data_IF_393837727574
#
_entry.id   IF_393837727574
#
_cell.length_a   1.000
_cell.length_b   1.000
_cell.length_c   1.000
_cell.angle_alpha   90.00
_cell.angle_beta   90.00
_cell.angle_gamma   90.00
#
_symmetry.space_group_name_H-M   'P 1'
#
loop_
_entity.id
_entity.type
_entity.pdbx_description
1 polymer ?
#
# COMPACT_ATOMS: atom_id res chain seq x y z
N UNK A 1 -15.76 -20.50 -15.99
CA UNK A 1 -16.66 -19.42 -14.99
C UNK A 1 -18.08 -18.71 -16.09
N UNK A 2 -19.27 -18.36 -15.93
CA UNK A 2 -20.36 -17.95 -16.21
C UNK A 2 -19.63 -16.68 -16.33
N UNK A 3 -20.73 -15.76 -16.65
CA UNK A 3 -20.60 -14.68 -17.06
C UNK A 3 -22.06 -13.93 -17.44
N UNK A 4 -22.70 -13.51 -17.24
CA UNK A 4 -24.14 -12.94 -17.49
C UNK A 4 -24.00 -11.08 -17.10
N UNK A 5 -24.36 -10.49 -18.38
CA UNK A 5 -24.25 -9.01 -18.31
C UNK A 5 -25.62 -7.98 -18.95
N UNK A 6 -26.48 -7.72 -17.91
CA UNK A 6 -28.16 -7.25 -18.50
C UNK A 6 -27.51 -5.66 -18.62
N UNK A 7 -27.65 -5.04 -19.79
CA UNK A 7 -27.61 -3.85 -19.97
C UNK A 7 -28.86 -3.25 -21.24
N UNK A 8 -28.98 -1.91 -20.89
CA UNK A 8 -29.79 -1.32 -22.11
C UNK A 8 -28.80 -1.17 -23.23
N UNK A 9 -27.50 -1.43 -23.19
CA UNK A 9 -26.72 -0.84 -24.40
C UNK A 9 -25.46 -2.09 -24.65
N UNK A 10 -25.75 -3.33 -25.03
CA UNK A 10 -25.30 -4.76 -24.93
C UNK A 10 -23.94 -4.13 -26.02
N UNK A 11 -23.91 -3.27 -26.92
CA UNK A 11 -22.58 -3.02 -27.48
C UNK A 11 -21.15 -2.62 -26.57
N UNK A 12 -21.89 -2.11 -26.02
CA UNK A 12 -20.89 -1.22 -24.88
C UNK A 12 -19.89 -2.19 -24.86
N UNK A 13 -20.51 -3.20 -24.18
CA UNK A 13 -19.55 -4.64 -23.71
C UNK A 13 -18.43 -5.58 -24.99
N UNK A 14 -18.77 -4.99 -25.92
CA UNK A 14 -18.02 -5.46 -27.20
C UNK A 14 -16.72 -5.39 -27.03
N UNK A 15 -16.08 -4.82 -26.19
CA UNK A 15 -14.40 -4.76 -25.82
C UNK A 15 -14.04 -6.28 -25.23
N UNK A 16 -15.07 -6.77 -24.22
CA UNK A 16 -14.53 -8.04 -23.90
C UNK A 16 -14.40 -9.19 -24.57
N UNK A 17 -14.70 -8.91 -25.98
CA UNK A 17 -14.49 -9.56 -27.08
C UNK A 17 -13.07 -10.21 -27.67
N UNK A 18 -12.13 -8.60 -27.12
CA UNK A 18 -10.86 -8.72 -27.41
C UNK A 18 -10.02 -9.31 -26.51
N UNK A 19 -8.71 -9.28 -26.76
CA UNK A 19 -7.07 -9.21 -25.87
C UNK A 19 -7.51 -11.00 -25.39
N UNK A 20 -7.04 -10.97 -23.75
CA UNK A 20 -7.08 -11.82 -23.20
C UNK A 20 -8.34 -12.93 -22.65
N UNK A 21 -9.33 -11.64 -22.22
CA UNK A 21 -10.61 -11.75 -22.26
C UNK A 21 -11.22 -12.77 -23.57
N UNK A 22 -10.85 -11.86 -24.85
CA UNK A 22 -11.54 -12.88 -25.95
C UNK A 22 -11.28 -14.51 -26.16
N UNK A 23 -9.52 -14.38 -25.70
CA UNK A 23 -9.08 -15.46 -25.31
C UNK A 23 -9.83 -16.31 -24.76
N UNK A 24 -10.00 -16.33 -23.68
CA UNK A 24 -9.84 -17.19 -22.67
C UNK A 24 -11.98 -17.43 -22.93
N UNK A 25 -12.43 -16.40 -23.48
CA UNK A 25 -13.93 -16.86 -23.92
C UNK A 25 -13.97 -18.01 -24.92
N UNK A 26 -12.58 -17.79 -26.42
CA UNK A 26 -12.46 -18.82 -27.04
C UNK A 26 -12.40 -20.24 -26.52
N UNK A 27 -11.39 -20.38 -25.64
CA UNK A 27 -10.59 -21.01 -25.21
C UNK A 27 -11.83 -22.41 -23.42
N UNK A 28 -13.54 -21.29 -23.71
CA UNK A 28 -13.74 -22.11 -22.66
C UNK A 28 -13.84 -21.85 -21.85
N UNK A 29 -12.94 -20.88 -20.84
CA UNK A 29 -12.56 -20.78 -19.48
C UNK A 29 -13.46 -19.71 -19.41
N UNK A 30 -14.04 -18.54 -19.95
CA UNK A 30 -15.61 -18.22 -19.59
C UNK A 30 -16.51 -17.79 -20.54
N UNK A 31 -17.54 -18.15 -20.23
CA UNK A 31 -18.27 -18.24 -20.61
C UNK A 31 -19.49 -16.99 -20.49
N UNK A 32 -19.73 -15.89 -21.52
CA UNK A 32 -19.60 -14.67 -21.57
C UNK A 32 -20.96 -14.27 -22.27
N UNK A 33 -22.51 -14.06 -21.72
CA UNK A 33 -23.71 -13.83 -22.08
C UNK A 33 -23.79 -12.16 -21.67
N UNK A 34 -24.26 -11.81 -22.93
CA UNK A 34 -25.25 -10.52 -22.76
C UNK A 34 -26.48 -10.18 -23.07
N UNK A 35 -27.05 -9.77 -22.55
CA UNK A 35 -28.63 -9.93 -22.20
C UNK A 35 -29.00 -7.90 -22.47
N UNK A 36 -29.55 -7.85 -23.65
CA UNK A 36 -30.49 -6.52 -23.50
C UNK A 36 -32.11 -6.49 -22.75
N UNK A 37 -31.54 -5.75 -21.90
CA UNK A 37 -32.51 -4.98 -20.44
C UNK A 37 -34.16 -5.05 -21.15
N UNK A 38 -33.96 -4.99 -22.59
CA UNK A 38 -35.18 -4.33 -23.15
C UNK A 38 -36.03 -5.64 -24.19
N UNK A 39 -35.43 -6.37 -23.90
CA UNK A 39 -36.04 -7.79 -24.52
C UNK A 39 -36.92 -8.26 -23.28
N UNK A 40 -36.94 -7.53 -22.35
CA UNK A 40 -37.79 -7.93 -20.95
C UNK A 40 -38.85 -7.11 -21.00
N UNK A 41 -39.36 -6.63 -21.97
CA UNK A 41 -40.12 -5.31 -21.99
C UNK A 41 -41.36 -6.33 -22.95
N UNK A 42 -42.70 -5.46 -22.18
CA UNK A 42 -43.66 -5.78 -23.42
C UNK A 42 -44.55 -4.59 -23.98
N UNK A 43 -44.23 -3.47 -23.69
CA UNK A 43 -44.57 -2.29 -24.39
C UNK A 43 -43.97 -1.72 -26.02
N UNK A 44 -44.96 -1.41 -26.55
CA UNK A 44 -44.46 -0.88 -27.94
C UNK A 44 -43.15 -0.26 -28.22
N UNK A 45 -42.97 0.61 -27.05
CA UNK A 45 -41.63 1.52 -27.01
C UNK A 45 -40.53 0.94 -26.23
N UNK A 46 -40.77 -0.42 -25.67
CA UNK A 46 -39.47 -1.41 -24.91
C UNK A 46 -38.86 -0.44 -24.06
N UNK A 47 -39.97 0.02 -23.34
CA UNK A 47 -39.46 1.11 -22.06
C UNK A 47 -39.27 0.39 -20.88
N UNK A 48 -38.09 0.71 -20.51
CA UNK A 48 -37.07 0.23 -19.35
C UNK A 48 -36.86 1.31 -18.37
N UNK A 49 -37.54 2.70 -17.95
CA UNK A 49 -37.52 4.03 -16.95
C UNK A 49 -38.56 4.55 -16.65
N UNK A 50 -39.24 5.35 -15.80
CA UNK A 50 -40.40 6.06 -15.61
C UNK A 50 -39.90 6.85 -14.59
N UNK A 51 -40.78 8.09 -14.56
CA UNK A 51 -40.37 9.26 -13.59
C UNK A 51 -40.10 8.69 -11.88
N UNK A 52 -39.58 8.97 -11.29
CA UNK A 52 -39.44 8.71 -9.77
C UNK A 52 -40.80 9.00 -8.94
N UNK A 53 -40.88 8.10 -8.13
CA UNK A 53 -41.74 8.58 -6.94
C UNK A 53 -41.30 9.22 -5.85
N UNK A 54 -42.41 10.90 -5.68
CA UNK A 54 -41.11 11.67 -4.76
C UNK A 54 -40.90 12.66 -5.51
N UNK A 55 -41.10 12.83 -6.89
CA UNK A 55 -40.74 13.74 -7.61
C UNK A 55 -39.30 14.11 -7.74
N UNK A 56 -38.48 15.32 -8.49
CA UNK A 56 -36.87 14.85 -8.68
C UNK A 56 -36.39 15.20 -10.25
N UNK A 57 -35.47 15.52 -10.55
CA UNK A 57 -34.90 15.28 -12.03
C UNK A 57 -34.43 13.83 -12.18
N UNK A 58 -34.95 13.76 -13.40
CA UNK A 58 -34.07 12.19 -14.09
C UNK A 58 -35.16 11.33 -13.74
N UNK A 59 -34.42 10.02 -14.32
CA UNK A 59 -35.89 8.92 -14.42
C UNK A 59 -35.10 7.61 -13.68
N UNK A 60 -35.97 6.93 -13.36
CA UNK A 60 -35.56 5.58 -12.62
C UNK A 60 -35.79 3.86 -13.26
N UNK A 61 -34.98 3.36 -13.83
CA UNK A 61 -35.18 1.90 -14.35
C UNK A 61 -36.31 1.07 -13.48
N UNK A 62 -37.43 0.86 -14.17
CA UNK A 62 -38.48 -0.06 -14.10
C UNK A 62 -37.93 -1.45 -13.32
N UNK A 63 -38.89 -1.73 -12.48
CA UNK A 63 -38.46 -3.37 -11.81
C UNK A 63 -39.03 -4.29 -12.75
N UNK A 64 -40.22 -3.92 -13.70
CA UNK A 64 -40.78 -5.56 -14.24
C UNK A 64 -39.37 -5.81 -15.34
N UNK A 65 -38.68 -5.21 -16.23
CA UNK A 65 -37.83 -5.73 -17.02
C UNK A 65 -36.69 -6.03 -16.20
N UNK A 66 -36.62 -5.50 -15.40
CA UNK A 66 -34.87 -6.08 -13.84
C UNK A 66 -35.47 -7.67 -13.39
N UNK A 67 -36.92 -7.59 -13.07
CA UNK A 67 -36.98 -9.07 -12.83
C UNK A 67 -37.21 -10.48 -13.38
N UNK A 68 -37.60 -10.00 -14.89
CA UNK A 68 -37.80 -10.66 -15.40
C UNK A 68 -36.44 -11.14 -16.45
N UNK A 69 -35.28 -10.28 -16.20
CA UNK A 69 -34.37 -10.57 -16.60
C UNK A 69 -33.63 -11.55 -16.00
N UNK A 70 -33.93 -11.00 -14.69
CA UNK A 70 -33.07 -12.07 -13.49
C UNK A 70 -33.38 -13.34 -13.06
N UNK A 71 -35.28 -13.30 -13.51
CA UNK A 71 -35.61 -14.81 -13.32
C UNK A 71 -34.99 -15.57 -14.78
N UNK A 72 -34.89 -15.09 -15.83
CA UNK A 72 -34.30 -15.89 -16.78
C UNK A 72 -32.90 -15.89 -16.65
N UNK A 73 -31.91 -15.32 -15.84
CA UNK A 73 -30.53 -15.47 -15.98
C UNK A 73 -30.53 -16.57 -14.34
N UNK A 74 -31.72 -16.62 -13.97
CA UNK A 74 -31.56 -17.53 -12.61
C UNK A 74 -31.65 -19.32 -13.17
N UNK A 75 -32.59 -19.05 -13.97
CA UNK A 75 -33.24 -20.19 -14.71
C UNK A 75 -32.49 -20.75 -15.53
N UNK A 76 -31.21 -20.23 -15.48
CA UNK A 76 -29.81 -21.18 -16.79
C UNK A 76 -29.12 -21.54 -15.59
N UNK A 77 -28.85 -21.23 -14.51
CA UNK A 77 -27.83 -21.33 -13.53
C UNK A 77 -27.68 -22.82 -12.51
N UNK A 78 -27.20 -23.56 -12.02
CA UNK A 78 -26.95 -24.45 -11.62
C UNK A 78 -26.80 -24.04 -10.31
N UNK A 79 -26.14 -23.36 -9.56
CA UNK A 79 -25.98 -22.69 -8.99
C UNK A 79 -26.43 -21.54 -8.30
N UNK A 80 -26.82 -20.73 -6.74
CA UNK A 80 -26.78 -19.33 -6.28
C UNK A 80 -25.86 -18.58 -7.19
N UNK A 81 -26.18 -17.57 -8.44
CA UNK A 81 -24.95 -16.73 -8.81
C UNK A 81 -24.63 -15.51 -8.15
N UNK A 82 -23.38 -14.96 -7.91
CA UNK A 82 -23.29 -13.54 -7.33
C UNK A 82 -24.42 -12.36 -8.59
N UNK A 83 -24.71 -11.38 -7.83
CA UNK A 83 -25.90 -10.29 -8.26
C UNK A 83 -25.14 -9.47 -8.40
N UNK A 84 -23.84 -8.49 -9.21
CA UNK A 84 -23.31 -7.37 -8.81
C UNK A 84 -23.91 -6.26 -9.58
N UNK A 85 -24.19 -4.88 -8.87
CA UNK A 85 -24.89 -3.98 -9.27
C UNK A 85 -23.64 -2.93 -9.24
N UNK A 86 -23.27 -2.17 -10.32
CA UNK A 86 -22.08 -1.17 -9.77
C UNK A 86 -22.77 0.01 -9.37
N UNK A 87 -22.75 0.67 -8.56
CA UNK A 87 -23.14 1.87 -8.20
C UNK A 87 -21.94 2.50 -7.20
N UNK A 88 -22.29 4.08 -6.93
CA UNK A 88 -21.21 4.98 -6.58
C UNK A 88 -21.53 4.64 -4.78
N UNK A 89 -22.37 4.39 -4.27
CA UNK A 89 -23.04 3.97 -2.89
C UNK A 89 -22.55 2.87 -2.49
N UNK A 90 -21.41 1.42 -3.56
CA UNK A 90 -21.53 0.26 -3.24
C UNK A 90 -20.31 0.35 -2.47
N UNK A 91 -19.82 -1.31 -1.79
CA UNK A 91 -18.37 -1.21 -1.10
C UNK A 91 -17.55 -1.44 -2.62
N UNK A 92 -16.52 -0.70 -1.79
CA UNK A 92 -15.14 -0.53 -2.80
C UNK A 92 -14.45 -1.44 -3.16
N UNK A 93 -14.63 -1.90 -4.63
CA UNK A 93 -14.37 -2.86 -5.26
C UNK A 93 -12.26 -2.72 -5.19
N UNK A 94 -11.94 -3.57 -5.18
CA UNK A 94 -10.48 -3.64 -4.88
C UNK A 94 -9.80 -5.13 -5.12
N UNK A 95 -8.85 -5.57 -4.98
CA UNK A 95 -8.26 -7.19 -5.24
C UNK A 95 -8.27 -7.75 -4.68
N UNK A 96 -8.91 -7.95 -3.70
CA UNK A 96 -8.97 -8.84 -2.82
C UNK A 96 -10.60 -9.43 -2.94
N UNK A 97 -12.09 -8.32 -3.52
CA UNK A 97 -13.15 -9.04 -3.73
C UNK A 97 -12.30 -9.06 -5.64
N UNK A 98 -11.83 -9.02 -6.30
CA UNK A 98 -11.30 -9.13 -7.58
C UNK A 98 -11.53 -11.02 -7.25
N UNK A 99 -10.58 -11.46 -6.20
CA UNK A 99 -9.97 -12.72 -5.71
C UNK A 99 -11.12 -13.78 -5.60
N UNK A 100 -12.15 -13.05 -4.54
CA UNK A 100 -13.21 -13.79 -4.08
C UNK A 100 -14.29 -13.88 -5.37
N UNK A 101 -14.71 -12.51 -5.75
CA UNK A 101 -15.37 -12.92 -6.93
C UNK A 101 -14.54 -13.66 -8.53
N UNK A 102 -13.51 -13.93 -8.65
CA UNK A 102 -12.77 -14.76 -9.58
C UNK A 102 -13.07 -16.37 -9.09
N UNK A 103 -13.25 -16.76 -8.24
CA UNK A 103 -13.37 -17.85 -7.16
C UNK A 103 -14.87 -18.30 -7.45
N UNK A 104 -15.85 -17.40 -8.25
CA UNK A 104 -17.65 -18.21 -8.02
C UNK A 104 -17.40 -18.78 -9.48
N UNK A 105 -18.40 -19.54 -9.50
CA UNK A 105 -18.76 -20.31 -10.87
C UNK A 105 -19.68 -19.34 -11.94
N UNK A 106 -20.38 -18.46 -11.12
CA UNK A 106 -21.13 -17.99 -11.89
C UNK A 106 -21.47 -15.88 -11.62
N UNK A 107 -21.15 -15.54 -12.25
CA UNK A 107 -21.52 -13.55 -11.84
C UNK A 107 -22.45 -12.94 -12.89
N UNK A 108 -23.67 -12.00 -12.50
CA UNK A 108 -24.39 -11.92 -13.15
C UNK A 108 -24.00 -10.19 -12.63
N UNK A 109 -23.69 -9.30 -13.96
CA UNK A 109 -23.77 -8.09 -13.84
C UNK A 109 -24.80 -7.19 -14.23
N UNK A 110 -25.68 -6.25 -13.26
CA UNK A 110 -26.54 -5.42 -13.67
C UNK A 110 -26.36 -4.02 -13.94
N UNK A 111 -26.48 -3.61 -15.23
CA UNK A 111 -25.66 -2.13 -15.89
C UNK A 111 -27.02 -1.30 -15.08
N UNK A 112 -27.19 -0.10 -14.20
CA UNK A 112 -27.91 0.79 -14.08
C UNK A 112 -27.72 1.43 -14.78
N UNK A 113 -28.54 2.54 -15.12
CA UNK A 113 -28.61 3.60 -16.27
C UNK A 113 -29.57 4.96 -15.10
N UNK A 114 -29.48 5.96 -15.73
CA UNK A 114 -30.23 7.25 -15.32
C UNK A 114 -29.73 7.76 -13.57
N UNK A 115 -31.13 7.50 -12.82
CA UNK A 115 -30.63 7.99 -11.54
C UNK A 115 -30.37 6.19 -10.68
N UNK A 116 -30.82 5.27 -11.36
CA UNK A 116 -30.83 3.92 -10.65
C UNK A 116 -31.34 2.93 -11.12
N UNK A 117 -31.15 1.81 -10.33
CA UNK A 117 -31.86 1.01 -10.48
C UNK A 117 -33.34 0.78 -9.65
N UNK A 118 -34.74 0.63 -9.55
CA UNK A 118 -35.41 0.61 -8.49
C UNK A 118 -35.76 -0.04 -7.52
N UNK A 119 -35.32 0.68 -6.24
CA UNK A 119 -34.74 -0.14 -4.94
C UNK A 119 -35.06 -1.61 -4.66
N UNK A 120 -36.51 -1.62 -5.10
CA UNK A 120 -37.00 -3.51 -5.39
C UNK A 120 -36.94 -4.41 -5.74
N UNK A 121 -35.78 -4.37 -7.15
CA UNK A 121 -35.01 -4.96 -7.50
C UNK A 121 -34.14 -6.03 -6.46
N UNK A 122 -33.56 -5.10 -5.85
CA UNK A 122 -32.36 -5.73 -4.70
C UNK A 122 -32.86 -6.24 -3.87
N UNK A 123 -34.12 -6.34 -3.01
CA UNK A 123 -34.77 -7.23 -2.33
C UNK A 123 -35.48 -8.36 -3.14
N UNK A 124 -36.22 -8.24 -4.42
CA UNK A 124 -36.57 -9.04 -5.06
C UNK A 124 -35.11 -10.45 -5.95
N UNK A 125 -33.89 -9.65 -6.11
CA UNK A 125 -32.88 -10.49 -6.32
C UNK A 125 -32.74 -11.09 -5.25
N UNK A 126 -32.40 -10.90 -4.12
CA UNK A 126 -32.13 -11.64 -2.81
C UNK A 126 -32.46 -12.70 -2.58
N UNK A 127 -33.65 -12.89 -2.97
CA UNK A 127 -34.43 -14.86 -3.38
C UNK A 127 -33.16 -15.28 -3.98
N UNK A 128 -32.79 -15.24 -4.83
CA UNK A 128 -32.01 -16.08 -5.79
C UNK A 128 -31.01 -16.17 -6.13
N UNK A 129 -30.30 -14.51 -5.51
CA UNK A 129 -28.82 -14.35 -5.92
C UNK A 129 -27.90 -13.73 -4.74
N UNK A 130 -26.82 -13.63 -4.60
CA UNK A 130 -26.00 -13.12 -3.39
C UNK A 130 -26.02 -11.80 -4.08
N UNK A 131 -26.64 -10.78 -3.58
CA UNK A 131 -26.35 -9.36 -4.16
C UNK A 131 -25.33 -8.77 -3.92
N UNK A 132 -24.75 -8.25 -4.06
CA UNK A 132 -23.41 -6.98 -4.28
C UNK A 132 -23.21 -5.63 -4.57
N UNK A 133 -23.79 -4.79 -4.13
CA UNK A 133 -23.61 -3.49 -4.90
C UNK A 133 -22.13 -2.92 -4.12
N UNK A 134 -21.37 -2.59 -5.78
CA UNK A 134 -19.77 -2.28 -5.87
C UNK A 134 -19.40 -1.06 -6.40
N UNK A 135 -18.53 -0.46 -5.92
CA UNK A 135 -18.27 0.80 -6.28
C UNK A 135 -16.76 0.98 -6.77
N UNK A 136 -16.27 1.20 -8.09
CA UNK A 136 -14.81 1.81 -8.32
C UNK A 136 -14.50 2.91 -7.76
N UNK A 137 -15.16 3.54 -6.97
CA UNK A 137 -14.36 4.53 -6.76
C UNK A 137 -15.40 6.09 -6.11
N UNK A 138 -14.98 6.92 -5.46
CA UNK A 138 -15.70 8.13 -4.80
C UNK A 138 -16.14 9.15 -6.55
N UNK A 139 -16.80 8.65 -6.76
CA UNK A 139 -17.00 8.65 -8.77
C UNK A 139 -18.11 8.89 -8.99
N UNK A 140 -19.02 9.20 -9.94
CA UNK A 140 -20.49 9.00 -10.72
C UNK A 140 -19.71 8.49 -12.35
N UNK A 141 -20.10 7.58 -12.60
CA UNK A 141 -20.64 7.53 -13.97
C UNK A 141 -21.88 7.17 -14.44
N UNK A 142 -21.88 7.45 -15.67
CA UNK A 142 -22.72 7.47 -16.77
C UNK A 142 -23.99 6.40 -16.15
N UNK A 143 -23.18 5.44 -16.40
CA UNK A 143 -23.82 3.99 -16.26
C UNK A 143 -22.95 2.88 -15.85
N UNK A 144 -23.36 1.45 -15.47
CA UNK A 144 -22.83 0.56 -15.34
C UNK A 144 -21.84 -0.02 -16.20
N UNK A 145 -21.93 0.19 -17.32
CA UNK A 145 -21.00 -0.99 -18.02
C UNK A 145 -19.63 -0.41 -18.05
N UNK A 146 -18.97 0.79 -18.01
CA UNK A 146 -17.49 0.61 -17.56
C UNK A 146 -16.69 0.30 -16.59
N UNK A 147 -18.06 0.36 -15.51
CA UNK A 147 -17.77 -0.41 -14.04
C UNK A 147 -17.33 -1.77 -14.26
N UNK A 148 -18.62 -2.39 -14.99
CA UNK A 148 -18.31 -4.02 -15.50
C UNK A 148 -17.02 -4.28 -16.39
N UNK A 149 -16.62 -3.25 -17.01
CA UNK A 149 -15.58 -3.63 -18.22
C UNK A 149 -14.07 -3.53 -16.80
N UNK A 150 -14.09 -2.67 -16.17
CA UNK A 150 -13.32 -3.13 -15.62
C UNK A 150 -13.17 -4.00 -14.10
N UNK A 151 -13.91 -4.04 -13.34
CA UNK A 151 -14.30 -5.37 -12.92
C UNK A 151 -14.13 -6.46 -13.75
N UNK A 152 -14.80 -6.83 -14.54
CA UNK A 152 -14.36 -8.28 -15.60
C UNK A 152 -12.91 -8.18 -16.35
N UNK A 153 -12.03 -7.01 -16.59
CA UNK A 153 -10.78 -7.36 -16.55
C UNK A 153 -9.84 -7.74 -15.37
N UNK A 154 -10.34 -7.28 -14.22
CA UNK A 154 -9.66 -7.80 -12.81
C UNK A 154 -9.76 -8.51 -12.43
N UNK A 155 -10.79 -9.80 -12.36
CA UNK A 155 -11.68 -10.46 -12.36
C UNK A 155 -11.02 -12.18 -13.44
N UNK A 156 -11.11 -11.99 -14.70
CA UNK A 156 -10.84 -12.80 -15.51
C UNK A 156 -9.78 -13.20 -15.37
N UNK A 157 -8.24 -12.05 -14.99
CA UNK A 157 -7.22 -12.33 -15.16
C UNK A 157 -6.55 -13.15 -13.85
N UNK A 158 -7.53 -13.39 -12.91
CA UNK A 158 -7.23 -14.40 -11.93
C UNK A 158 -7.57 -16.03 -11.96
N UNK A 159 -8.74 -15.81 -13.28
CA UNK A 159 -9.18 -17.39 -13.40
C UNK A 159 -7.74 -18.14 -14.03
N UNK A 160 -7.73 -19.03 -13.07
CA UNK A 160 -6.76 -20.60 -13.77
C UNK A 160 -6.76 -20.53 -15.10
N UNK A 161 -5.63 -20.30 -15.97
CA UNK A 161 -5.23 -20.47 -17.79
C UNK A 161 -5.51 -19.14 -18.34
N UNK A 162 -6.16 -18.14 -17.65
CA UNK A 162 -6.46 -16.33 -18.59
C UNK A 162 -5.24 -16.13 -18.80
N UNK A 163 -4.01 -16.07 -17.80
CA UNK A 163 -2.92 -15.36 -18.03
C UNK A 163 -2.13 -16.85 -18.18
N UNK A 164 -0.66 -16.55 -18.93
CA UNK A 164 -0.39 -17.81 -19.49
C UNK A 164 1.18 -17.95 -18.30
N UNK A 165 1.56 -16.82 -17.76
CA UNK A 165 2.42 -16.90 -16.41
C UNK A 165 1.85 -16.82 -15.11
N UNK A 166 1.20 -17.63 -14.69
CA UNK A 166 0.52 -17.36 -13.21
C UNK A 166 1.68 -16.42 -12.29
N UNK A 167 3.17 -16.82 -12.30
CA UNK A 167 3.64 -16.21 -11.30
C UNK A 167 4.24 -14.54 -11.40
N UNK A 168 3.43 -13.69 -12.75
CA UNK A 168 3.10 -12.72 -13.26
C UNK A 168 2.23 -11.85 -12.25
N UNK A 169 1.24 -12.49 -12.16
CA UNK A 169 0.33 -12.44 -10.79
C UNK A 169 0.75 -12.06 -9.59
N UNK A 170 1.95 -12.70 -9.01
CA UNK A 170 2.35 -12.90 -7.11
C UNK A 170 3.71 -11.32 -7.23
N UNK A 171 3.80 -10.49 -8.17
CA UNK A 171 4.83 -9.09 -8.10
C UNK A 171 4.11 -8.40 -8.05
N UNK A 172 2.52 -8.22 -8.32
CA UNK A 172 1.35 -7.23 -8.60
C UNK A 172 1.29 -6.42 -7.55
N UNK A 173 1.12 -4.80 -7.68
CA UNK A 173 0.49 -4.09 -6.86
C UNK A 173 -1.05 -4.56 -6.06
N UNK A 174 -0.64 -4.40 -4.98
CA UNK A 174 -2.19 -4.90 -3.91
C UNK A 174 -2.23 -6.03 -4.07
N UNK A 175 -1.22 -7.33 -4.25
CA UNK A 175 -1.22 -8.60 -4.16
C UNK A 175 -0.94 -8.43 -2.44
N UNK A 176 0.26 -8.56 -2.24
CA UNK A 176 0.58 -8.44 -0.49
C UNK A 176 0.43 -6.39 0.30
N UNK A 177 -0.36 -6.12 -0.30
CA UNK A 177 -0.73 -4.64 0.46
C UNK A 177 0.64 -3.39 0.11
N UNK A 178 1.79 -3.97 -0.99
CA UNK A 178 2.32 -3.24 -1.27
C UNK A 178 2.18 -2.88 -2.97
N UNK A 179 2.51 -1.83 -3.70
CA UNK A 179 2.92 -0.72 -4.98
C UNK A 179 3.67 -2.27 -5.62
N UNK A 180 4.12 -2.03 -7.11
CA UNK A 180 5.42 -2.82 -7.63
C UNK A 180 6.45 -2.09 -7.92
N UNK A 181 7.47 -2.67 -8.00
CA UNK A 181 9.06 -1.76 -8.12
C UNK A 181 8.71 -1.20 -9.89
N UNK A 182 9.59 -0.47 -9.97
CA UNK A 182 10.25 0.19 -11.10
C UNK A 182 10.47 -0.61 -12.30
N UNK A 183 10.01 -1.14 -12.94
CA UNK A 183 10.48 -1.81 -14.25
C UNK A 183 11.29 -1.48 -15.59
N UNK A 184 12.42 -1.87 -16.15
CA UNK A 184 12.97 -1.23 -17.21
C UNK A 184 12.86 -2.80 -17.98
N UNK A 185 13.49 -2.31 -19.11
CA UNK A 185 13.48 -2.99 -20.49
C UNK A 185 14.66 -2.47 -21.08
N UNK A 186 15.15 -3.15 -22.31
CA UNK A 186 15.92 -2.54 -23.23
C UNK A 186 15.68 -1.71 -23.83
N UNK A 187 16.68 -0.47 -24.43
CA UNK A 187 18.11 -0.47 -23.97
C UNK A 187 18.41 0.12 -22.69
N UNK A 188 19.57 -0.32 -22.22
CA UNK A 188 20.25 -0.44 -21.19
C UNK A 188 20.77 1.34 -19.98
N UNK A 189 20.89 1.77 -21.52
CA UNK A 189 20.93 3.74 -21.57
C UNK A 189 19.87 4.00 -22.44
N UNK A 190 18.82 4.63 -21.98
CA UNK A 190 17.83 5.55 -22.82
C UNK A 190 17.84 6.87 -22.83
N UNK A 191 18.79 7.86 -23.55
CA UNK A 191 19.17 9.52 -23.65
C UNK A 191 19.52 9.93 -22.29
N UNK A 192 20.85 8.59 -21.46
CA UNK A 192 21.36 9.32 -20.34
C UNK A 192 20.71 8.23 -19.29
N UNK A 193 19.30 7.84 -19.19
CA UNK A 193 19.08 7.22 -17.83
C UNK A 193 19.36 5.82 -18.02
N UNK A 194 19.79 5.39 -17.04
CA UNK A 194 20.30 3.98 -16.98
C UNK A 194 19.71 3.54 -15.73
N UNK A 195 19.57 2.01 -16.73
CA UNK A 195 18.98 1.01 -16.07
C UNK A 195 19.90 0.97 -14.33
N UNK A 196 19.25 0.95 -13.42
CA UNK A 196 19.86 0.31 -12.07
C UNK A 196 20.83 -0.91 -12.53
N UNK A 197 22.07 -0.93 -11.92
CA UNK A 197 23.61 -2.04 -12.16
C UNK A 197 23.00 -2.65 -11.29
N UNK A 198 22.21 -2.76 -10.40
CA UNK A 198 22.04 -4.16 -9.59
C UNK A 198 20.38 -5.14 -10.17
N UNK A 199 20.11 -4.72 -11.42
CA UNK A 199 19.23 -5.32 -12.12
C UNK A 199 20.15 -5.87 -13.60
N UNK A 200 21.41 -5.36 -13.57
CA UNK A 200 22.33 -5.86 -14.87
C UNK A 200 22.93 -6.68 -14.19
N UNK A 201 23.17 -7.36 -12.47
CA UNK A 201 24.24 -7.99 -12.40
C UNK A 201 23.94 -9.23 -12.36
N UNK A 202 23.25 -9.87 -12.07
CA UNK A 202 22.47 -11.62 -12.33
C UNK A 202 22.07 -11.57 -10.83
N UNK A 203 22.85 -10.95 -9.45
CA UNK A 203 22.15 -11.27 -8.41
C UNK A 203 21.16 -11.29 -8.12
N UNK A 204 20.23 -12.55 -7.55
CA UNK A 204 18.99 -12.67 -7.58
C UNK A 204 18.86 -12.14 -6.10
N UNK A 205 19.24 -12.27 -5.35
CA UNK A 205 19.13 -12.11 -4.14
C UNK A 205 18.94 -10.35 -4.08
N UNK A 206 20.22 -9.58 -4.33
CA UNK A 206 20.31 -7.89 -4.46
C UNK A 206 19.23 -7.53 -5.60
N UNK A 207 18.79 -8.34 -6.51
CA UNK A 207 17.92 -8.11 -7.18
C UNK A 207 16.29 -8.06 -6.37
N UNK A 208 16.51 -9.28 -5.88
CA UNK A 208 14.82 -9.41 -4.84
C UNK A 208 14.92 -8.51 -3.92
N UNK A 209 16.31 -8.18 -2.88
CA UNK A 209 16.22 -7.37 -2.25
C UNK A 209 15.62 -5.65 -2.41
N UNK A 210 16.21 -5.33 -3.65
CA UNK A 210 16.38 -3.76 -4.41
C UNK A 210 14.65 -3.52 -4.54
N UNK A 211 14.28 -4.71 -5.24
CA UNK A 211 12.65 -4.84 -5.97
C UNK A 211 12.01 -4.14 -4.59
N UNK A 212 12.16 -4.85 -3.11
CA UNK A 212 11.05 -5.11 -2.07
C UNK A 212 11.80 -3.27 -1.56
N UNK A 213 12.94 -3.12 -1.27
CA UNK A 213 12.94 -1.78 -0.91
C UNK A 213 12.29 -0.69 -1.82
N UNK A 214 12.32 -0.96 -3.70
CA UNK A 214 11.42 0.08 -3.87
C UNK A 214 9.98 0.15 -3.88
N UNK A 215 9.59 -1.28 -3.77
CA UNK A 215 8.22 -1.34 -3.30
C UNK A 215 7.06 -0.24 -2.09
N UNK A 216 8.13 -0.86 -1.43
CA UNK A 216 8.41 0.04 0.15
C UNK A 216 8.61 1.62 -0.02
N UNK A 217 9.19 1.64 -0.78
CA UNK A 217 9.31 3.26 -1.14
C UNK A 217 8.30 4.32 -2.21
N UNK A 218 8.09 3.09 -2.96
CA UNK A 218 6.82 3.74 -3.76
C UNK A 218 5.31 3.79 -2.86
N UNK A 219 5.09 2.76 -2.11
CA UNK A 219 3.85 2.48 -1.46
C UNK A 219 3.95 3.65 -0.59
N UNK A 220 4.97 3.87 0.51
CA UNK A 220 4.74 5.18 1.98
C UNK A 220 4.59 6.63 0.54
N UNK A 221 5.37 6.77 -0.48
CA UNK A 221 5.08 8.20 -1.62
C UNK A 221 3.74 8.69 -2.16
N UNK A 222 2.76 7.19 -2.56
CA UNK A 222 2.06 7.49 -3.55
C UNK A 222 0.93 6.31 -2.85
N UNK A 223 0.65 5.56 -2.30
CA UNK A 223 -0.32 5.21 -1.64
C UNK A 223 0.15 4.93 -0.05
N UNK A 224 0.44 5.87 1.06
CA UNK A 224 1.03 5.44 2.36
C UNK A 224 -0.70 4.79 3.07
N UNK A 225 -1.65 4.76 2.59
CA UNK A 225 -2.83 4.25 3.26
C UNK A 225 -3.02 2.11 3.04
N UNK A 226 -2.18 2.07 2.67
CA UNK A 226 -1.91 0.48 2.47
C UNK A 226 -0.85 0.20 2.99
N UNK A 227 0.28 1.10 3.81
CA UNK A 227 0.98 0.42 4.91
C UNK A 227 0.33 0.36 6.18
N UNK A 228 0.91 -0.46 6.90
CA UNK A 228 0.36 -0.98 8.40
C UNK A 228 -0.10 0.05 8.88
N UNK A 229 -1.04 0.67 9.84
CA UNK A 229 -1.68 2.01 10.48
C UNK A 229 -0.09 2.66 11.38
N UNK A 230 1.13 1.86 11.71
CA UNK A 230 1.99 2.52 12.07
C UNK A 230 2.78 3.14 11.20
N UNK A 231 2.69 2.64 9.95
CA UNK A 231 3.28 3.92 8.85
C UNK A 231 1.95 5.37 8.58
N UNK A 232 0.85 5.02 8.72
CA UNK A 232 0.19 6.32 9.16
C UNK A 232 0.20 7.62 10.36
N UNK A 233 0.95 7.23 10.99
CA UNK A 233 1.86 8.02 12.59
C UNK A 233 2.11 8.92 12.22
N UNK A 234 1.90 9.95 12.89
CA UNK A 234 2.50 11.15 12.76
C UNK A 234 3.89 11.36 13.81
N UNK A 235 5.10 12.13 13.75
CA UNK A 235 5.82 12.16 15.11
C UNK A 235 5.38 12.52 15.94
N UNK A 236 4.18 13.23 15.98
CA UNK A 236 3.94 13.60 17.63
C UNK A 236 3.04 12.45 18.35
N UNK A 237 2.72 11.21 17.69
CA UNK A 237 1.88 10.53 18.33
C UNK A 237 3.06 9.34 19.18
N UNK A 238 4.05 9.91 18.74
CA UNK A 238 4.57 8.90 19.68
C UNK A 238 5.17 8.61 20.99
N UNK A 239 5.19 7.74 21.64
CA UNK A 239 5.20 7.58 23.45
C UNK A 239 6.97 7.84 23.43
N UNK A 240 7.75 8.56 23.59
CA UNK A 240 9.43 8.51 24.09
C UNK A 240 9.30 7.91 25.79
N UNK A 241 9.98 7.40 26.06
CA UNK A 241 10.55 6.81 27.66
C UNK A 241 11.69 6.05 27.23
N UNK A 242 12.54 6.20 28.47
CA UNK A 242 13.61 5.42 28.97
C UNK A 242 13.59 3.93 28.33
N UNK A 243 14.31 3.30 28.08
CA UNK A 243 14.45 1.81 27.99
C UNK A 243 14.50 1.24 29.17
N UNK A 244 13.91 0.09 28.98
CA UNK A 244 14.19 -1.14 30.20
C UNK A 244 14.48 -2.47 29.82
N UNK A 245 15.37 -3.39 30.70
CA UNK A 245 15.74 -4.53 30.36
C UNK A 245 14.93 -5.21 29.55
N UNK A 246 13.18 -5.56 29.52
CA UNK A 246 12.25 -5.95 28.66
C UNK A 246 12.45 -5.10 27.63
N UNK A 247 13.37 -4.38 27.16
CA UNK A 247 13.31 -3.03 25.38
C UNK A 247 13.97 -3.87 24.95
N UNK A 248 14.96 -4.53 25.33
CA UNK A 248 16.30 -5.38 24.76
C UNK A 248 16.24 -6.10 23.35
N UNK A 249 15.39 -7.01 24.07
CA UNK A 249 15.18 -7.95 22.32
C UNK A 249 14.69 -7.11 21.03
N UNK A 250 13.70 -6.20 21.27
CA UNK A 250 13.26 -5.11 20.48
C UNK A 250 14.05 -4.51 19.79
N UNK A 251 14.99 -3.87 20.91
CA UNK A 251 15.80 -3.06 20.73
C UNK A 251 16.81 -3.47 19.58
N UNK A 252 17.74 -4.87 20.29
CA UNK A 252 18.59 -5.60 19.04
C UNK A 252 17.85 -5.52 17.40
N UNK A 253 16.75 -6.16 17.71
CA UNK A 253 15.71 -6.11 16.48
C UNK A 253 16.30 -4.90 15.46
N UNK A 254 15.76 -4.14 16.19
CA UNK A 254 15.60 -2.15 15.63
C UNK A 254 16.99 -2.03 15.08
N UNK A 255 18.01 -2.46 15.96
CA UNK A 255 19.67 -2.12 15.83
C UNK A 255 20.35 -2.70 14.26
N UNK A 256 19.89 -4.26 14.21
CA UNK A 256 20.43 -4.63 13.28
C UNK A 256 20.00 -4.61 11.86
N UNK A 257 18.34 -4.46 11.83
CA UNK A 257 17.66 -3.55 10.66
C UNK A 257 17.81 -2.06 10.69
N UNK A 258 18.19 -1.60 11.47
CA UNK A 258 18.65 -0.16 10.78
C UNK A 258 20.65 0.01 10.22
N UNK A 259 21.19 -0.94 10.67
CA UNK A 259 22.34 -0.81 10.54
C UNK A 259 22.98 -1.31 9.50
N UNK A 260 21.89 -2.75 9.20
CA UNK A 260 21.52 -3.81 8.07
C UNK A 260 21.83 -2.83 6.78
N UNK A 261 20.53 -1.52 6.99
CA UNK A 261 20.20 -0.74 6.01
C UNK A 261 21.66 0.14 5.34
N UNK A 262 21.90 0.52 6.67
CA UNK A 262 23.39 1.88 6.73
C UNK A 262 24.43 0.81 5.96
N UNK A 263 24.63 -0.39 6.24
CA UNK A 263 25.64 -1.03 5.08
C UNK A 263 25.42 -1.05 3.82
N UNK A 264 24.40 -1.65 3.70
CA UNK A 264 24.09 -1.74 1.69
C UNK A 264 23.86 -0.25 1.27
N UNK A 265 23.61 1.27 2.26
CA UNK A 265 23.47 2.21 1.48
C UNK A 265 24.91 2.69 1.46
N UNK A 266 26.39 2.43 2.06
CA UNK A 266 27.14 2.77 2.44
C UNK A 266 28.51 1.91 1.80
N UNK A 267 27.75 0.31 1.38
CA UNK A 267 28.35 -0.83 1.18
C UNK A 267 29.43 -1.14 1.32
N UNK A 268 29.40 -0.93 2.96
CA UNK A 268 30.32 -1.77 4.01
C UNK A 268 29.65 -2.60 4.78
N UNK A 269 30.03 -3.99 5.08
CA UNK A 269 29.47 -4.76 5.94
C UNK A 269 30.16 -5.39 7.53
N UNK A 270 31.22 -4.02 7.55
CA UNK A 270 31.60 -4.31 9.03
C UNK A 270 30.94 -2.87 9.58
N UNK A 271 30.25 -2.63 10.26
CA UNK A 271 30.02 -2.30 11.84
C UNK A 271 29.77 -2.88 12.89
N UNK A 272 30.22 -2.21 14.59
CA UNK A 272 29.88 -2.64 15.37
C UNK A 272 28.62 -3.05 15.93
N UNK A 273 27.52 -2.23 15.57
CA UNK A 273 26.32 -2.49 15.43
C UNK A 273 26.05 -3.09 15.10
N UNK A 274 26.44 -3.86 14.33
CA UNK A 274 25.95 -5.35 13.48
C UNK A 274 25.90 -6.52 14.18
N UNK A 275 27.24 -6.05 15.12
CA UNK A 275 27.62 -7.63 16.22
C UNK A 275 27.03 -7.25 17.52
N UNK A 276 26.20 -6.62 17.71
CA UNK A 276 25.76 -6.35 19.34
C UNK A 276 24.99 -7.58 19.83
N UNK A 277 24.67 -7.76 20.47
CA UNK A 277 23.91 -9.13 21.38
C UNK A 277 23.09 -8.55 22.39
N UNK A 278 22.03 -9.08 22.59
CA UNK A 278 21.34 -9.57 24.15
C UNK A 278 22.26 -8.94 24.95
N UNK A 279 23.17 -9.21 25.18
CA UNK A 279 24.34 -9.29 26.60
C UNK A 279 25.14 -8.11 26.37
N UNK A 280 25.33 -7.40 25.35
CA UNK A 280 25.99 -6.02 25.02
C UNK A 280 25.00 -4.86 24.87
N UNK A 281 23.65 -5.02 24.95
CA UNK A 281 22.90 -3.71 24.46
C UNK A 281 22.46 -4.44 26.21
N UNK A 282 22.44 -4.84 27.16
CA UNK A 282 22.00 -4.98 28.44
C UNK A 282 22.55 -3.82 29.18
N UNK A 283 23.99 -4.58 28.92
CA UNK A 283 25.08 -3.45 29.59
C UNK A 283 25.51 -2.37 29.04
N UNK A 284 24.86 -1.74 28.33
CA UNK A 284 25.08 -0.43 27.36
C UNK A 284 23.94 0.24 28.19
N UNK A 285 23.07 -0.33 28.70
CA UNK A 285 21.68 0.31 29.25
C UNK A 285 22.06 0.70 30.26
N UNK A 286 23.58 0.31 31.37
CA UNK A 286 23.81 0.80 32.33
C UNK A 286 25.03 2.13 32.33
N UNK A 287 25.23 2.25 30.94
CA UNK A 287 26.12 3.23 30.57
C UNK A 287 25.64 4.82 29.93
N UNK A 288 24.28 4.06 29.18
CA UNK A 288 24.26 5.05 28.48
C UNK A 288 22.53 5.07 28.79
N UNK A 289 21.83 6.35 28.74
CA UNK A 289 21.12 6.76 28.76
C UNK A 289 20.11 6.25 27.20
N UNK A 290 19.33 5.64 27.41
CA UNK A 290 18.93 4.75 26.10
C UNK A 290 17.54 5.25 25.91
N UNK A 291 16.52 5.95 25.19
CA UNK A 291 15.39 5.94 24.85
C UNK A 291 14.82 5.57 23.44
N UNK A 292 13.55 5.01 23.84
CA UNK A 292 12.67 4.30 23.13
C UNK A 292 11.43 4.82 22.54
N UNK A 293 11.51 5.04 21.55
CA UNK A 293 10.03 5.75 20.58
C UNK A 293 9.24 4.65 20.08
N UNK A 294 8.02 4.67 20.37
CA UNK A 294 6.80 3.49 20.66
C UNK A 294 5.54 4.04 19.74
N UNK A 295 5.02 3.22 18.92
CA UNK A 295 3.78 3.74 18.15
C UNK A 295 2.50 3.34 19.30
N UNK A 296 1.27 4.06 19.31
CA UNK A 296 0.71 3.74 19.50
C UNK A 296 -0.09 2.43 20.07
N UNK A 297 0.43 1.42 19.03
CA UNK A 297 0.16 0.38 18.89
C UNK A 297 1.49 -0.82 19.72
N UNK A 298 2.19 -0.10 20.35
CA UNK A 298 3.07 -0.29 21.29
C UNK A 298 4.89 -0.59 20.17
N UNK A 299 4.37 -0.51 18.93
CA UNK A 299 5.75 -1.01 18.41
C UNK A 299 6.97 -0.13 18.74
N UNK A 300 7.98 -0.63 18.95
CA UNK A 300 9.69 0.30 18.79
C UNK A 300 9.63 0.75 17.42
N UNK A 301 9.28 1.97 17.08
CA UNK A 301 9.55 2.44 15.97
C UNK A 301 11.04 3.17 16.00
N UNK A 302 11.69 3.91 16.99
CA UNK A 302 13.08 4.30 16.79
C UNK A 302 13.57 4.42 18.37
N UNK A 303 14.69 4.52 18.50
CA UNK A 303 15.74 4.89 19.39
C UNK A 303 16.79 5.84 19.03
N UNK A 304 17.41 6.05 20.55
CA UNK A 304 17.94 7.38 20.63
C UNK A 304 19.03 7.08 21.85
N UNK A 305 20.33 6.76 21.91
CA UNK A 305 20.97 7.02 23.32
C UNK A 305 21.66 7.79 23.36
N UNK A 306 21.59 8.39 24.59
CA UNK A 306 22.95 10.07 25.40
C UNK A 306 23.71 9.30 26.93
N UNK A 307 24.76 10.48 26.30
CA UNK A 307 25.63 10.14 27.73
C UNK A 307 26.75 11.58 27.84
N UNK A 308 26.18 11.66 29.12
CA UNK A 308 27.09 12.89 29.52
C UNK A 308 28.63 12.60 29.64
N UNK A 309 29.30 13.60 29.08
CA UNK A 309 30.81 13.70 28.49
C UNK A 309 31.48 15.39 28.60
N UNK A 310 31.72 15.22 30.12
CA UNK A 310 31.89 16.40 30.83
C UNK A 310 30.68 17.96 30.71
N UNK A 311 31.21 18.38 30.04
CA UNK A 311 29.96 19.74 29.73
C UNK A 311 29.12 19.98 28.55
N UNK A 312 29.51 17.99 27.70
CA UNK A 312 28.97 17.76 26.34
C UNK A 312 27.39 17.14 26.54
N UNK A 313 26.75 16.77 26.29
CA UNK A 313 25.34 15.79 26.00
C UNK A 313 26.02 15.07 24.91
N UNK A 314 26.42 14.09 25.08
CA UNK A 314 26.51 13.30 23.60
C UNK A 314 25.59 12.37 23.01
N UNK A 315 25.27 12.42 21.96
CA UNK A 315 24.15 11.74 21.34
C UNK A 315 24.37 10.48 20.25
N UNK A 316 24.42 9.15 20.33
CA UNK A 316 24.92 7.63 19.64
C UNK A 316 23.40 7.44 19.25
N UNK A 317 23.72 6.29 18.23
CA UNK A 317 22.70 5.28 17.76
C UNK A 317 21.42 5.60 17.58
N UNK A 318 20.97 7.00 16.90
CA UNK A 318 20.07 7.57 16.59
C UNK A 318 19.27 7.06 15.38
N UNK A 319 18.17 5.90 15.66
CA UNK A 319 17.54 4.54 14.94
C UNK A 319 15.70 4.94 14.29
N UNK A 320 15.68 4.73 13.29
CA UNK A 320 14.62 4.70 13.08
C UNK A 320 14.05 3.71 12.31
N UNK A 321 13.08 2.85 12.36
CA UNK A 321 12.73 1.57 11.73
C UNK A 321 12.76 1.96 10.16
N UNK A 322 13.09 0.88 9.38
CA UNK A 322 13.86 1.24 7.68
C UNK A 322 12.65 1.87 7.25
N UNK A 323 11.27 1.20 7.28
CA UNK A 323 9.84 1.16 7.05
C UNK A 323 9.02 2.90 7.20
N UNK A 324 9.79 3.11 8.16
CA UNK A 324 9.46 4.34 8.52
C UNK A 324 10.42 5.25 8.49
N UNK A 325 11.47 5.43 7.95
CA UNK A 325 12.52 6.19 7.70
C UNK A 325 11.65 7.61 6.53
N UNK A 326 11.86 8.80 7.11
CA UNK A 326 11.29 10.23 5.85
C UNK A 326 10.10 10.62 6.70
N UNK A 327 9.49 9.88 7.67
CA UNK A 327 8.38 10.74 8.52
C UNK A 327 8.53 11.82 9.54
N UNK A 328 9.85 12.20 10.11
CA UNK A 328 10.05 13.12 10.69
C UNK A 328 10.38 12.42 12.08
N UNK A 329 10.28 11.22 12.16
CA UNK A 329 10.11 10.35 13.53
C UNK A 329 12.47 10.85 14.11
N UNK A 330 12.75 10.41 13.22
CA UNK A 330 14.41 10.77 13.65
C UNK A 330 14.62 12.31 13.96
N UNK A 331 13.78 12.89 13.46
CA UNK A 331 13.94 14.98 14.22
C UNK A 331 13.41 14.86 15.37
N UNK A 332 12.45 14.10 15.71
CA UNK A 332 11.33 13.59 16.82
C UNK A 332 12.25 13.36 18.01
N UNK A 333 13.17 12.45 17.44
CA UNK A 333 14.22 12.00 18.67
C UNK A 333 14.98 12.73 18.85
N UNK A 334 15.98 13.10 18.08
CA UNK A 334 16.76 14.13 18.12
C UNK A 334 16.71 15.48 18.67
N UNK A 335 15.30 16.26 18.75
CA UNK A 335 14.70 17.09 19.65
C UNK A 335 14.59 16.72 21.29
N UNK A 336 13.94 15.37 21.10
CA UNK A 336 13.60 14.76 22.41
C UNK A 336 15.02 14.48 23.52
N UNK A 337 16.21 13.94 22.41
CA UNK A 337 17.46 13.80 23.09
C UNK A 337 17.91 15.04 23.42
N UNK A 338 17.86 16.08 22.51
CA UNK A 338 18.22 17.58 23.24
C UNK A 338 18.11 17.90 24.34
N UNK A 339 16.20 17.63 24.26
CA UNK A 339 15.60 18.58 25.66
C UNK A 339 15.67 17.85 27.14
N UNK A 340 16.28 16.23 26.99
CA UNK A 340 17.04 15.63 28.22
C UNK A 340 17.78 16.10 28.16
N UNK A 341 18.68 16.83 27.95
CA UNK A 341 20.11 17.10 28.59
C UNK A 341 20.10 17.49 29.97
N UNK A 342 21.04 17.65 30.91
CA UNK A 342 21.12 18.39 31.90
C UNK A 342 21.36 20.01 31.95
N UNK A 343 21.03 20.43 33.15
CA UNK A 343 20.59 21.85 33.01
C UNK A 343 21.82 22.92 33.18
N UNK A 344 22.79 21.44 33.35
CA UNK A 344 24.42 22.22 33.31
C UNK A 344 25.01 21.91 32.35
N UNK A 345 24.55 21.28 30.93
CA UNK A 345 25.27 20.86 29.89
C UNK A 345 25.17 22.07 29.07
N UNK A 346 26.33 22.73 28.37
CA UNK A 346 26.59 23.38 27.63
C UNK A 346 27.03 23.50 26.25
N UNK A 347 26.45 22.19 25.75
CA UNK A 347 26.74 21.80 24.57
C UNK A 347 26.19 20.35 24.39
N UNK A 348 25.63 20.17 22.71
CA UNK A 348 24.97 18.39 22.51
C UNK A 348 26.24 18.30 21.20
N UNK A 349 26.65 17.12 21.53
CA UNK A 349 27.29 16.75 20.12
C UNK A 349 27.17 15.10 19.90
N UNK A 350 27.23 14.80 18.43
CA UNK A 350 26.89 13.62 17.61
C UNK A 350 28.24 13.45 16.57
N UNK A 351 28.36 12.21 16.33
CA UNK A 351 28.96 11.61 15.28
C UNK A 351 28.31 10.72 14.09
N UNK A 352 28.49 11.41 13.03
CA UNK A 352 27.83 10.65 11.28
C UNK A 352 29.13 9.95 10.73
N UNK A 353 28.93 9.12 9.73
CA UNK A 353 29.39 8.96 9.07
C UNK A 353 29.91 9.84 7.71
N UNK A 354 30.80 10.15 7.17
CA UNK A 354 30.87 11.14 6.10
C UNK A 354 29.88 11.22 5.23
N UNK A 355 29.87 9.52 4.55
CA UNK A 355 29.33 9.21 3.33
C UNK A 355 27.28 9.55 3.61
N UNK A 356 27.33 9.46 5.13
CA UNK A 356 25.64 9.89 5.43
C UNK A 356 25.19 11.29 5.16
N UNK A 357 24.98 11.46 3.93
CA UNK A 357 25.05 13.20 3.62
C UNK A 357 23.34 13.03 3.93
N UNK A 358 22.12 12.93 4.08
CA UNK A 358 21.02 12.53 4.15
C UNK A 358 21.17 12.89 5.92
N UNK A 359 21.80 12.58 6.53
CA UNK A 359 21.80 12.86 8.28
C UNK A 359 22.41 14.05 8.20
N UNK A 360 23.68 14.22 7.85
CA UNK A 360 24.56 15.45 7.79
C UNK A 360 23.36 16.62 7.45
N UNK A 361 22.89 16.60 6.23
CA UNK A 361 21.76 18.00 6.15
C UNK A 361 21.06 18.11 7.45
N UNK A 362 19.97 16.89 7.93
CA UNK A 362 18.98 16.72 9.36
C UNK A 362 19.87 17.64 10.47
N UNK A 363 20.95 17.04 10.72
CA UNK A 363 21.78 17.66 11.66
C UNK A 363 22.29 18.99 11.79
N UNK A 364 22.34 19.35 10.42
CA UNK A 364 22.80 21.11 9.90
C UNK A 364 21.31 22.03 10.41
N UNK A 365 19.97 20.94 9.49
CA UNK A 365 19.40 21.78 9.78
C UNK A 365 18.59 22.26 11.59
N UNK A 366 19.09 21.43 12.42
CA UNK A 366 18.42 21.37 13.66
C UNK A 366 19.53 22.33 14.41
N UNK A 367 20.70 23.03 13.78
CA UNK A 367 22.05 23.72 14.53
C UNK A 367 23.05 23.13 14.70
N UNK A 368 23.35 22.38 14.29
CA UNK A 368 25.02 21.38 14.50
C UNK A 368 25.62 21.98 13.57
N UNK A 369 27.11 21.92 13.64
CA UNK A 369 27.79 22.37 12.88
C UNK A 369 28.76 21.52 13.32
N UNK A 370 29.71 21.30 11.53
CA UNK A 370 31.02 20.50 11.90
C UNK A 370 32.12 21.19 12.65
N UNK A 371 32.89 20.28 14.10
CA UNK A 371 34.11 21.06 14.53
C UNK A 371 34.89 19.82 14.56
N UNK A 372 36.22 19.69 14.68
CA UNK A 372 37.13 19.06 14.81
C UNK A 372 37.21 18.12 16.21
N UNK A 373 36.98 16.77 15.73
CA UNK A 373 36.74 15.48 16.65
C UNK A 373 37.59 15.47 17.86
N UNK A 374 36.79 15.28 18.94
CA UNK A 374 37.97 14.59 20.03
C UNK A 374 38.74 13.59 19.99
N UNK A 375 39.76 13.15 20.52
CA UNK A 375 40.65 11.96 20.18
C UNK A 375 40.04 10.49 20.54
N UNK A 376 39.89 9.78 19.36
CA UNK A 376 38.76 8.59 19.30
C UNK A 376 38.09 8.52 18.76
N UNK A 377 37.83 9.07 17.80
CA UNK A 377 36.79 8.93 16.72
C UNK A 377 37.62 8.72 15.20
N UNK A 378 37.14 7.90 14.43
CA UNK A 378 37.22 7.44 13.59
C UNK A 378 37.46 8.65 12.17
N UNK A 379 38.43 8.67 11.09
CA UNK A 379 38.65 9.74 10.45
C UNK A 379 38.00 9.87 9.18
N UNK A 380 36.73 8.72 8.99
CA UNK A 380 35.42 8.81 7.96
C UNK A 380 34.27 9.07 8.58
N UNK A 381 34.48 9.57 9.82
CA UNK A 381 33.21 9.97 10.33
C UNK A 381 33.18 12.17 11.09
N UNK A 382 32.17 12.23 10.73
CA UNK A 382 32.07 13.87 10.79
C UNK A 382 31.56 14.03 12.49
N UNK A 383 32.48 14.85 13.28
CA UNK A 383 31.85 15.19 14.81
C UNK A 383 30.86 16.70 14.34
N UNK A 384 30.20 16.61 14.85
CA UNK A 384 29.09 17.71 15.20
C UNK A 384 28.53 18.44 16.27
N UNK A 385 28.90 19.55 16.92
CA UNK A 385 28.44 20.27 18.01
C UNK A 385 27.59 21.38 17.70
N UNK A 386 26.24 21.57 18.52
CA UNK A 386 25.85 22.72 18.82
C UNK A 386 25.84 23.35 20.29
N UNK A 387 25.83 24.25 20.59
CA UNK A 387 26.42 24.94 21.59
C UNK A 387 24.52 25.39 22.06
N UNK A 388 24.57 24.71 23.58
CA UNK A 388 23.09 24.73 24.53
C UNK A 388 23.06 26.42 24.47
N UNK A 389 22.66 27.74 24.37
CA UNK A 389 22.69 28.99 24.87
C UNK A 389 22.07 29.29 26.34
N UNK A 390 22.95 29.20 27.67
CA UNK A 390 23.10 29.51 28.90
C UNK A 390 21.44 30.77 28.64
#
# INVERSE_FOLDING_TARGET
>A
MQLDVISIFPDYLAPLDLSLIGKARRDGLIDLRVHDLRDFTHDRHRTVDDTPYGGGAGMVMKPQPWSEALDHVAAQSDSRPVLIVPGPGGQRFDQATARDLAAQSHLVFACGRYEGIDERVYDYAARDFDVRILSLGDYVLNGGEVAVLAMVEAIARLIPGVIGNADSLVEESHEDGLLEYPVYTKPADWHGRRVPEVLLSGDHAKIAAWRHAQRLTRTAARRPDLLPAAAAMSAGDLEIRLATPADVGELLTLTHACWLQVGINNNTLSNPAQHETVSSLTESLADWQTYVARSPEGRMVGSVRVQEQGDTWFIARLMVAPDLSGRGIGRRLLEYAETSAPAATRAVALATARGNTRNLKMYQRAGFRPVSAPPGFEEDQVYLRKSLRG
#
